data_IF_082280331734
#
_entry.id   IF_082280331734
#
_cell.length_a   1.000
_cell.length_b   1.000
_cell.length_c   1.000
_cell.angle_alpha   90.00
_cell.angle_beta   90.00
_cell.angle_gamma   90.00
#
_symmetry.space_group_name_H-M   'P 1'
#
loop_
_entity.id
_entity.type
_entity.pdbx_description
1 polymer ?
#
# COMPACT_ATOMS: atom_id res chain seq x y z
N UNK A 1 3.63 -9.88 25.04
CA UNK A 1 2.82 -8.98 26.06
C UNK A 1 2.49 -7.61 25.33
N UNK A 2 1.38 -7.26 25.51
CA UNK A 2 0.27 -6.06 25.01
C UNK A 2 0.91 -5.08 25.85
N UNK A 3 1.38 -4.18 25.12
CA UNK A 3 1.26 -2.74 25.89
C UNK A 3 0.19 -2.38 26.54
N UNK A 4 -0.50 -2.35 27.75
CA UNK A 4 -1.97 -2.13 28.08
C UNK A 4 -2.77 -3.08 27.88
N UNK A 5 -2.62 -4.57 27.40
CA UNK A 5 -3.39 -5.36 27.51
C UNK A 5 -4.28 -5.36 25.69
N UNK A 6 -3.42 -4.41 24.63
CA UNK A 6 -4.48 -4.32 23.65
C UNK A 6 -4.00 -5.28 22.58
N UNK A 7 -4.35 -5.73 21.87
CA UNK A 7 -4.10 -6.83 20.78
C UNK A 7 -3.39 -6.05 19.47
N UNK A 8 -2.17 -5.74 19.19
CA UNK A 8 -2.05 -4.95 18.22
C UNK A 8 -2.11 -5.48 16.77
N UNK A 9 -3.39 -5.32 16.36
CA UNK A 9 -3.79 -5.47 14.75
C UNK A 9 -2.69 -5.04 13.49
N UNK A 10 -2.46 -6.27 13.17
CA UNK A 10 -1.02 -5.78 12.26
C UNK A 10 -2.04 -6.45 11.22
N UNK A 11 -2.07 -5.66 9.36
CA UNK A 11 -1.99 -6.61 8.35
C UNK A 11 -0.54 -6.81 7.81
N UNK A 12 -0.41 -7.99 7.24
CA UNK A 12 -0.21 -9.06 6.52
C UNK A 12 0.20 -8.61 5.06
N UNK A 13 1.44 -8.09 4.40
CA UNK A 13 1.76 -8.28 3.01
C UNK A 13 1.74 -9.43 2.66
N UNK A 14 0.98 -9.57 1.57
CA UNK A 14 1.13 -11.48 1.08
C UNK A 14 1.51 -11.30 -0.07
N UNK A 15 2.68 -11.74 -0.51
CA UNK A 15 2.98 -12.09 -1.78
C UNK A 15 2.48 -13.24 -2.60
N UNK A 16 2.42 -13.73 -3.78
CA UNK A 16 2.41 -14.67 -4.53
C UNK A 16 3.33 -15.26 -4.64
N UNK A 17 2.91 -16.98 -4.08
CA UNK A 17 3.65 -18.22 -4.20
C UNK A 17 4.78 -18.26 -4.60
N UNK A 18 4.63 -17.82 -6.47
CA UNK A 18 5.64 -17.91 -7.13
C UNK A 18 6.94 -16.73 -6.90
N UNK A 19 6.39 -15.46 -6.27
CA UNK A 19 7.25 -14.74 -5.99
C UNK A 19 8.44 -15.29 -4.73
N UNK A 20 7.92 -15.73 -3.81
CA UNK A 20 8.73 -16.45 -2.92
C UNK A 20 9.70 -17.22 -3.31
N UNK A 21 9.63 -18.34 -3.95
CA UNK A 21 10.24 -19.02 -4.89
C UNK A 21 11.13 -18.34 -5.35
N UNK A 22 10.79 -17.68 -6.44
CA UNK A 22 11.29 -16.33 -7.18
C UNK A 22 12.43 -15.59 -6.11
N UNK A 23 12.11 -14.93 -5.23
CA UNK A 23 12.96 -14.83 -4.12
C UNK A 23 13.90 -15.46 -3.23
N UNK A 24 13.53 -16.61 -3.33
CA UNK A 24 14.62 -17.46 -2.49
C UNK A 24 15.48 -17.97 -3.60
N UNK A 25 15.01 -18.55 -4.45
CA UNK A 25 16.00 -18.64 -5.47
C UNK A 25 17.04 -17.27 -6.29
N UNK A 26 16.53 -15.85 -6.08
CA UNK A 26 17.24 -14.90 -6.23
C UNK A 26 18.22 -14.58 -4.85
N UNK A 27 18.10 -15.04 -3.82
CA UNK A 27 18.91 -15.25 -2.23
C UNK A 27 19.57 -16.00 -2.29
N UNK A 28 20.02 -17.29 -3.17
CA UNK A 28 21.01 -18.07 -3.65
C UNK A 28 22.10 -17.37 -4.54
N UNK A 29 21.50 -16.04 -5.27
CA UNK A 29 22.69 -15.71 -6.36
C UNK A 29 23.62 -14.56 -5.56
N UNK A 30 24.57 -14.44 -5.58
CA UNK A 30 25.22 -13.26 -4.67
C UNK A 30 25.15 -11.95 -5.08
N UNK A 31 25.02 -11.20 -4.12
CA UNK A 31 24.66 -10.07 -3.58
C UNK A 31 25.04 -9.16 -4.26
N UNK A 32 26.36 -9.03 -5.18
CA UNK A 32 27.16 -8.48 -6.06
C UNK A 32 26.44 -8.61 -8.08
N UNK A 33 25.49 -9.31 -8.01
CA UNK A 33 25.39 -9.46 -9.35
C UNK A 33 24.52 -8.28 -9.80
N UNK A 34 24.33 -7.59 -10.65
CA UNK A 34 23.77 -6.48 -11.52
C UNK A 34 22.14 -6.93 -11.60
N UNK A 35 22.05 -8.35 -12.27
CA UNK A 35 20.89 -9.13 -12.99
C UNK A 35 19.95 -9.09 -11.70
N UNK A 36 20.62 -9.32 -10.17
CA UNK A 36 19.95 -9.39 -9.12
C UNK A 36 19.14 -8.27 -8.56
N UNK A 37 19.81 -7.04 -8.42
CA UNK A 37 19.33 -5.68 -8.57
C UNK A 37 18.34 -5.29 -9.37
N UNK A 38 18.67 -5.91 -10.84
CA UNK A 38 17.55 -5.25 -12.06
C UNK A 38 16.15 -5.96 -11.96
N UNK A 39 16.26 -7.56 -11.66
CA UNK A 39 14.87 -8.20 -12.06
C UNK A 39 14.22 -7.33 -10.22
N UNK A 40 14.88 -7.45 -9.21
CA UNK A 40 14.22 -6.60 -8.15
C UNK A 40 13.51 -5.30 -8.91
N UNK A 41 13.76 -4.22 -9.01
CA UNK A 41 13.84 -3.04 -8.88
C UNK A 41 12.18 -3.54 -9.97
N UNK A 42 12.41 -4.27 -11.45
CA UNK A 42 11.48 -3.87 -12.82
C UNK A 42 10.23 -5.03 -12.05
N UNK A 43 9.88 -5.75 -10.52
CA UNK A 43 9.32 -6.29 -10.16
C UNK A 43 8.41 -5.19 -9.56
N UNK A 44 8.70 -4.58 -9.04
CA UNK A 44 8.02 -3.64 -8.25
C UNK A 44 7.13 -2.46 -8.77
N UNK A 45 7.55 -2.31 -9.86
CA UNK A 45 7.20 -0.80 -11.08
C UNK A 45 5.52 -2.38 -12.07
N UNK A 46 6.67 -2.90 -11.99
CA UNK A 46 5.45 -4.03 -12.79
C UNK A 46 4.18 -4.77 -12.03
N UNK A 47 3.83 -4.26 -10.89
CA UNK A 47 2.71 -4.46 -9.67
C UNK A 47 1.68 -3.43 -10.15
N UNK A 48 2.08 -2.72 -10.24
CA UNK A 48 1.16 -0.99 -10.98
C UNK A 48 0.03 -1.17 -11.91
N UNK A 49 -1.24 -0.93 -11.67
CA UNK A 49 -1.96 -0.89 -12.36
C UNK A 49 -2.12 -0.52 -13.66
N UNK A 50 -2.03 -0.56 -15.44
CA UNK A 50 -2.09 0.74 -16.47
C UNK A 50 -2.96 1.86 -15.35
N UNK A 51 -2.45 3.12 -15.81
CA UNK A 51 -3.61 3.96 -15.77
C UNK A 51 -5.08 4.10 -16.26
N UNK A 52 -5.83 4.29 -15.57
CA UNK A 52 -7.03 4.63 -16.58
C UNK A 52 -8.19 2.88 -15.97
N UNK A 53 -7.29 1.64 -15.28
CA UNK A 53 -7.47 0.25 -15.52
C UNK A 53 -9.23 0.32 -14.96
N UNK A 54 -9.58 -0.62 -15.34
CA UNK A 54 -11.27 -0.61 -14.21
C UNK A 54 -10.83 -2.04 -13.40
N UNK A 55 -10.67 -2.22 -12.43
CA UNK A 55 -10.84 -2.71 -11.18
C UNK A 55 -11.88 -3.37 -10.52
N UNK A 56 -12.49 -4.33 -11.13
CA UNK A 56 -13.63 -5.38 -10.85
C UNK A 56 -13.57 -6.07 -9.20
N UNK A 57 -14.29 -6.11 -8.34
CA UNK A 57 -14.55 -6.09 -6.69
C UNK A 57 -15.35 -6.95 -6.67
N UNK A 58 -15.32 -7.89 -5.53
CA UNK A 58 -16.18 -8.81 -5.44
C UNK A 58 -16.17 -9.24 -3.86
N UNK A 59 -17.65 -9.67 -3.68
CA UNK A 59 -17.05 -10.49 -2.07
C UNK A 59 -17.20 -11.68 -1.71
N UNK A 60 -16.78 -12.20 -1.16
CA UNK A 60 -16.79 -13.44 -0.72
C UNK A 60 -17.51 -14.13 0.58
N UNK A 61 -18.46 -13.98 0.48
CA UNK A 61 -19.48 -14.61 1.76
C UNK A 61 -19.77 -13.10 2.35
N UNK A 62 -19.95 -12.87 3.39
CA UNK A 62 -20.66 -11.90 4.10
C UNK A 62 -19.85 -11.71 5.68
N UNK A 63 -20.01 -10.40 5.79
CA UNK A 63 -19.23 -9.96 7.17
C UNK A 63 -19.80 -10.29 8.58
N UNK A 64 -19.84 -11.57 8.74
CA UNK A 64 -20.94 -11.85 9.72
C UNK A 64 -20.20 -11.91 11.19
N UNK A 65 -19.00 -12.24 10.85
CA UNK A 65 -18.30 -12.47 12.08
C UNK A 65 -17.18 -11.81 12.22
N UNK A 66 -16.84 -10.69 11.52
CA UNK A 66 -15.66 -9.49 11.68
C UNK A 66 -16.06 -8.81 12.61
N UNK A 67 -15.08 -8.17 13.71
CA UNK A 67 -15.60 -7.49 14.59
C UNK A 67 -15.44 -5.84 13.84
N UNK A 68 -16.45 -4.89 14.28
CA UNK A 68 -16.31 -3.40 14.33
C UNK A 68 -15.62 -3.10 14.84
N UNK A 69 -14.42 -2.12 14.58
CA UNK A 69 -13.11 -0.85 15.48
C UNK A 69 -14.39 -0.03 15.86
N UNK A 70 -14.80 0.16 17.44
CA UNK A 70 -15.54 1.10 17.46
C UNK A 70 -14.55 2.54 17.99
N UNK A 71 -15.65 3.71 17.76
CA UNK A 71 -15.12 5.03 17.66
C UNK A 71 -14.60 5.15 19.38
N UNK A 72 -14.85 4.61 20.24
CA UNK A 72 -14.32 4.92 21.46
C UNK A 72 -12.74 4.10 21.64
N UNK A 73 -12.71 3.03 21.14
CA UNK A 73 -11.44 1.77 20.56
C UNK A 73 -10.30 3.20 19.64
N UNK A 74 -10.55 3.60 18.50
CA UNK A 74 -10.19 4.18 17.40
C UNK A 74 -9.57 5.74 18.62
N UNK A 75 -10.52 6.51 19.14
CA UNK A 75 -10.22 7.53 19.73
C UNK A 75 -9.18 7.37 21.02
N UNK A 76 -9.28 6.22 21.29
CA UNK A 76 -8.28 6.01 22.43
C UNK A 76 -6.91 5.11 22.01
N UNK A 77 -6.58 5.45 20.65
CA UNK A 77 -5.08 5.26 20.08
C UNK A 77 -4.78 6.94 20.02
N UNK A 78 -3.46 6.69 20.48
CA UNK A 78 -2.69 7.90 20.69
C UNK A 78 -1.24 7.73 19.53
N UNK A 79 -0.88 9.39 19.41
CA UNK A 79 0.28 9.25 18.51
C UNK A 79 1.92 9.64 20.23
N UNK A 80 2.58 9.41 18.90
CA UNK A 80 4.03 8.80 20.21
C UNK A 80 4.49 10.69 21.06
N UNK A 81 3.98 11.25 20.90
CA UNK A 81 3.39 12.59 22.47
C UNK A 81 2.03 12.17 22.89
N UNK A 82 1.76 11.28 22.76
CA UNK A 82 0.19 11.01 23.96
C UNK A 82 -0.86 11.76 23.34
N UNK A 83 -0.79 12.64 22.17
CA UNK A 83 -1.76 13.67 21.27
C UNK A 83 -2.79 12.27 20.90
N UNK A 84 -4.18 12.92 20.93
CA UNK A 84 -5.36 11.66 19.90
C UNK A 84 -4.99 12.29 18.39
N UNK A 85 -5.56 10.90 18.25
CA UNK A 85 -5.24 10.67 16.38
C UNK A 85 -6.26 11.36 15.64
N UNK A 86 -6.27 12.14 14.66
CA UNK A 86 -7.53 12.48 13.55
C UNK A 86 -8.07 11.45 13.25
N UNK A 87 -9.36 11.26 12.86
CA UNK A 87 -10.19 10.34 12.43
C UNK A 87 -10.81 10.24 11.14
N UNK A 88 -10.78 9.73 10.02
CA UNK A 88 -11.68 10.11 9.05
C UNK A 88 -12.90 10.40 9.43
N UNK A 89 -13.51 11.52 8.65
CA UNK A 89 -15.13 11.68 9.51
C UNK A 89 -15.74 10.89 8.96
N UNK A 90 -15.70 9.95 7.87
CA UNK A 90 -16.54 9.06 7.34
C UNK A 90 -16.57 7.73 8.30
N UNK A 91 -15.78 7.72 9.17
CA UNK A 91 -15.79 6.78 10.42
C UNK A 91 -16.55 7.22 11.46
N UNK A 92 -16.65 8.06 11.84
CA UNK A 92 -17.79 8.41 12.35
C UNK A 92 -19.28 8.87 11.58
N UNK A 93 -19.54 8.86 10.82
CA UNK A 93 -20.74 9.14 9.52
C UNK A 93 -21.05 7.51 9.92
N UNK A 94 -20.52 6.54 9.64
CA UNK A 94 -20.92 4.96 9.50
C UNK A 94 -21.33 4.05 10.55
N UNK A 95 -20.50 4.92 11.95
CA UNK A 95 -20.58 4.47 13.19
C UNK A 95 -22.12 4.57 13.68
N UNK A 96 -21.99 6.18 13.24
CA UNK A 96 -23.62 6.70 14.04
C UNK A 96 -24.84 6.22 13.11
N UNK A 97 -24.94 5.65 12.12
CA UNK A 97 -25.47 5.16 11.04
C UNK A 97 -25.78 3.51 11.12
N UNK A 98 -24.70 3.06 11.72
CA UNK A 98 -24.59 1.81 11.62
C UNK A 98 -24.87 0.90 10.58
N UNK A 99 -23.79 1.46 9.19
CA UNK A 99 -24.28 1.24 7.79
C UNK A 99 -23.76 -0.32 7.36
N UNK A 100 -24.33 -1.39 7.15
CA UNK A 100 -23.91 -2.52 7.20
C UNK A 100 -22.62 -2.36 6.28
N UNK A 101 -21.33 -3.13 6.84
CA UNK A 101 -20.25 -3.23 6.57
C UNK A 101 -20.13 -3.50 4.76
N UNK A 102 -20.86 -3.95 3.96
CA UNK A 102 -20.16 -3.81 2.92
C UNK A 102 -20.72 -3.13 2.24
N UNK A 103 -21.80 -2.29 2.47
CA UNK A 103 -22.21 -0.67 1.96
C UNK A 103 -21.28 0.38 2.33
N UNK A 104 -20.65 -0.09 3.93
CA UNK A 104 -19.53 1.04 4.45
C UNK A 104 -18.38 0.72 3.48
N UNK A 105 -17.83 -0.44 2.74
CA UNK A 105 -17.01 -0.61 2.32
C UNK A 105 -16.82 0.07 0.70
N UNK A 106 -18.22 -0.27 0.27
CA UNK A 106 -18.33 0.74 -1.14
C UNK A 106 -18.46 2.09 -0.96
N UNK A 107 -18.74 2.29 0.14
CA UNK A 107 -19.06 3.74 0.53
C UNK A 107 -17.40 4.24 0.29
N UNK A 108 -16.41 3.76 1.16
CA UNK A 108 -15.46 3.97 1.51
C UNK A 108 -14.47 4.16 0.40
N UNK A 109 -14.69 3.20 -0.74
CA UNK A 109 -14.09 2.72 -1.95
C UNK A 109 -14.31 4.43 -3.23
N UNK A 110 -15.53 4.21 -3.18
CA UNK A 110 -16.24 5.69 -3.65
C UNK A 110 -15.61 6.99 -3.56
N UNK A 111 -15.62 6.94 -2.24
CA UNK A 111 -15.21 8.51 -1.28
C UNK A 111 -13.92 9.16 -1.20
N UNK A 112 -13.07 7.68 -1.02
CA UNK A 112 -11.50 7.72 -0.69
C UNK A 112 -11.01 7.62 -1.71
N UNK A 113 -10.86 6.35 -2.49
CA UNK A 113 -9.78 5.71 -3.18
C UNK A 113 -10.41 6.31 -4.86
N UNK A 114 -11.70 5.83 -5.42
CA UNK A 114 -12.02 6.35 -6.71
C UNK A 114 -11.67 7.61 -6.98
N UNK A 115 -11.51 8.62 -6.06
CA UNK A 115 -11.39 10.31 -6.02
C UNK A 115 -9.84 10.66 -6.33
N UNK A 116 -8.88 9.76 -6.08
CA UNK A 116 -7.49 10.16 -5.37
C UNK A 116 -6.89 9.26 -6.68
N UNK A 117 -7.05 8.33 -7.54
CA UNK A 117 -6.25 7.59 -8.43
C UNK A 117 -6.87 7.69 -9.74
N UNK A 118 -6.33 7.38 -10.66
CA UNK A 118 -7.08 7.60 -12.26
C UNK A 118 -7.27 5.91 -12.83
N UNK A 119 -7.87 4.96 -11.79
CA UNK A 119 -8.27 4.08 -11.48
C UNK A 119 -9.73 3.97 -11.24
N UNK A 120 -10.50 2.70 -11.58
CA UNK A 120 -12.19 2.95 -11.22
C UNK A 120 -12.11 1.71 -10.44
N UNK A 121 -12.35 1.18 -9.38
CA UNK A 121 -12.68 0.40 -8.79
C UNK A 121 -14.22 0.39 -8.79
N UNK A 122 -14.91 -1.00 -9.05
CA UNK A 122 -16.37 -1.02 -9.53
C UNK A 122 -17.02 -2.51 -8.67
N UNK A 123 -17.59 -2.16 -8.05
CA UNK A 123 -18.08 -3.51 -7.82
C UNK A 123 -19.09 -4.58 -8.31
N UNK A 124 -18.89 -5.86 -8.62
CA UNK A 124 -19.50 -6.91 -9.18
C UNK A 124 -20.18 -7.99 -8.17
N UNK A 125 -21.34 -8.96 -8.92
CA UNK A 125 -21.78 -10.14 -7.58
C UNK A 125 -21.09 -10.80 -8.16
N UNK A 126 -20.41 -11.26 -9.65
CA UNK A 126 -20.09 -12.66 -10.00
C UNK A 126 -18.63 -12.69 -9.49
N UNK A 127 -18.10 -13.55 -8.49
CA UNK A 127 -16.91 -13.70 -8.21
C UNK A 127 -15.79 -13.88 -8.96
N UNK A 128 -16.27 -14.75 -9.65
CA UNK A 128 -15.24 -15.25 -11.17
C UNK A 128 -14.80 -13.91 -12.24
N UNK A 129 -15.90 -12.75 -12.29
CA UNK A 129 -15.19 -11.99 -12.85
C UNK A 129 -14.49 -10.46 -12.05
N UNK A 130 -14.53 -10.99 -11.06
CA UNK A 130 -13.16 -9.75 -9.85
C UNK A 130 -12.47 -10.10 -9.87
N UNK A 131 -11.37 -8.94 -9.94
CA UNK A 131 -9.64 -9.36 -10.15
C UNK A 131 -9.80 -9.08 -8.12
N UNK A 132 -10.12 -8.48 -7.61
CA UNK A 132 -10.00 -8.16 -5.96
C UNK A 132 -11.19 -8.79 -5.79
N UNK A 133 -10.67 -10.23 -4.75
CA UNK A 133 -12.00 -10.64 -4.01
C UNK A 133 -11.78 -10.73 -2.17
N UNK A 134 -13.02 -10.05 -1.78
CA UNK A 134 -12.61 -9.80 -0.20
C UNK A 134 -13.15 -10.76 0.48
N UNK A 135 -12.76 -11.25 1.69
CA UNK A 135 -12.90 -12.74 2.26
C UNK A 135 -12.91 -11.87 3.63
N UNK A 136 -13.61 -12.18 4.20
CA UNK A 136 -14.05 -11.80 6.00
C UNK A 136 -13.49 -12.84 6.98
N UNK A 137 -13.09 -13.25 6.72
CA UNK A 137 -11.85 -14.32 7.76
C UNK A 137 -11.37 -13.45 8.99
N UNK A 138 -11.57 -13.55 10.28
CA UNK A 138 -10.92 -12.76 11.13
C UNK A 138 -9.87 -13.72 12.04
N UNK A 139 -9.85 -14.81 11.64
CA UNK A 139 -8.36 -15.61 12.18
C UNK A 139 -7.53 -15.03 11.36
N UNK A 140 -7.40 -14.27 9.90
CA UNK A 140 -6.34 -14.26 9.00
C UNK A 140 -5.93 -12.67 9.73
N UNK A 141 -6.39 -11.93 10.06
CA UNK A 141 -6.29 -10.70 9.80
C UNK A 141 -6.78 -9.95 8.94
N UNK A 142 -6.25 -8.50 8.73
CA UNK A 142 -6.56 -7.70 7.27
C UNK A 142 -5.32 -7.90 6.69
N UNK A 143 -5.74 -8.19 5.63
CA UNK A 143 -4.30 -8.24 4.41
C UNK A 143 -4.84 -8.18 2.72
N UNK A 144 -4.13 -7.65 1.79
CA UNK A 144 -4.55 -7.94 0.71
C UNK A 144 -3.17 -7.94 -0.73
N UNK A 145 -3.21 -8.25 -1.65
CA UNK A 145 -2.11 -8.64 -2.78
C UNK A 145 -2.07 -7.35 -3.05
N UNK A 146 -0.30 -7.22 -3.51
CA UNK A 146 -0.19 -5.74 -3.75
C UNK A 146 -0.69 -5.91 -5.67
N UNK A 147 -1.43 -4.80 -5.65
CA UNK A 147 -1.49 -4.12 -7.18
C UNK A 147 -1.92 -5.10 -7.82
N UNK A 148 -1.04 -5.72 -9.41
CA UNK A 148 -1.48 -6.31 -9.92
C UNK A 148 -1.12 -8.17 -9.55
N UNK A 149 -1.20 -8.45 -8.58
CA UNK A 149 -0.51 -9.54 -8.24
C UNK A 149 -1.87 -10.11 -7.79
N UNK A 150 -2.68 -9.65 -7.87
CA UNK A 150 -4.08 -10.40 -7.49
C UNK A 150 -4.54 -10.78 -9.01
N UNK A 151 -4.01 -10.12 -10.21
CA UNK A 151 -4.17 -11.28 -12.08
C UNK A 151 -3.52 -12.52 -11.58
N UNK A 152 -2.73 -12.89 -11.21
CA UNK A 152 -2.04 -13.91 -10.70
C UNK A 152 -2.60 -15.37 -10.34
N UNK A 153 -3.38 -14.56 -8.91
CA UNK A 153 -3.87 -15.91 -8.34
C UNK A 153 -5.14 -16.00 -9.40
N UNK A 154 -5.31 -17.17 -10.23
CA UNK A 154 -6.07 -17.33 -11.45
C UNK A 154 -7.47 -18.19 -10.41
N UNK A 155 -6.91 -18.86 -9.24
CA UNK A 155 -8.12 -19.61 -8.15
C UNK A 155 -9.10 -18.43 -7.58
N UNK A 156 -10.20 -18.40 -8.55
CA UNK A 156 -11.43 -17.92 -8.04
C UNK A 156 -12.23 -18.12 -6.83
N UNK A 157 -12.11 -18.88 -6.47
CA UNK A 157 -12.09 -19.62 -5.50
C UNK A 157 -11.28 -18.93 -3.77
N UNK A 158 -10.11 -18.42 -4.07
CA UNK A 158 -9.76 -17.71 -3.44
C UNK A 158 -9.58 -16.31 -2.96
N UNK A 159 -9.28 -15.57 -1.83
CA UNK A 159 -9.20 -14.41 -1.59
C UNK A 159 -8.05 -13.67 -2.22
N UNK A 160 -8.16 -12.75 -2.59
CA UNK A 160 -7.25 -11.49 -2.91
C UNK A 160 -6.92 -10.30 -2.14
N UNK A 161 -8.19 -10.21 -1.23
CA UNK A 161 -7.99 -9.42 0.03
C UNK A 161 -8.77 -9.93 1.03
N UNK A 162 -8.10 -9.88 2.40
CA UNK A 162 -9.40 -9.92 3.84
C UNK A 162 -9.03 -9.34 4.61
N UNK A 163 -10.47 -8.99 5.19
CA UNK A 163 -10.84 -7.91 6.03
C UNK A 163 -11.24 -8.68 7.24
N UNK A 164 -10.35 -9.17 7.91
CA UNK A 164 -11.10 -9.56 9.34
C UNK A 164 -10.86 -8.63 10.18
N UNK A 165 -10.95 -7.43 10.33
CA UNK A 165 -12.34 -6.48 10.99
C UNK A 165 -12.17 -5.48 9.97
N UNK A 166 -13.47 -4.81 10.75
CA UNK A 166 -13.30 -3.72 10.25
C UNK A 166 -13.47 -1.82 10.91
N UNK A 167 -12.94 -1.37 10.21
CA UNK A 167 -12.67 0.07 10.15
C UNK A 167 -12.31 0.82 8.99
N UNK A 168 -12.57 1.95 8.60
CA UNK A 168 -12.32 2.72 7.38
C UNK A 168 -10.77 3.57 7.11
N UNK A 169 -10.20 3.10 7.97
CA UNK A 169 -8.36 3.42 8.02
C UNK A 169 -8.28 1.93 7.40
N UNK A 170 -7.84 0.45 8.18
CA UNK A 170 -8.11 -0.12 7.93
C UNK A 170 -8.26 -0.88 6.29
N UNK A 171 -9.85 -0.07 5.41
CA UNK A 171 -10.71 -0.93 4.58
C UNK A 171 -9.64 0.44 3.62
N UNK A 172 -9.52 1.15 3.71
CA UNK A 172 -8.35 1.97 2.90
C UNK A 172 -7.05 1.46 3.07
N UNK A 173 -6.29 1.39 3.89
CA UNK A 173 -5.11 0.85 3.91
C UNK A 173 -4.64 -0.68 2.54
N UNK A 174 -5.98 -1.79 3.19
CA UNK A 174 -5.74 -2.48 2.32
C UNK A 174 -6.28 -2.40 0.76
N UNK A 175 -7.04 -1.27 0.50
CA UNK A 175 -7.04 -0.74 -1.33
C UNK A 175 -5.71 -0.07 -1.50
N UNK A 176 -5.04 0.89 -0.96
CA UNK A 176 -3.91 1.02 -1.04
C UNK A 176 -2.78 0.37 -1.89
N UNK A 177 -2.78 -0.99 -0.73
CA UNK A 177 -2.23 -2.27 -1.29
C UNK A 177 -2.33 -2.36 -2.68
N UNK A 178 -3.74 -3.00 -3.28
CA UNK A 178 -4.51 -3.31 -4.11
C UNK A 178 -4.37 -2.36 -5.35
N UNK A 179 -4.01 -0.99 -4.64
CA UNK A 179 -3.46 0.05 -6.09
C UNK A 179 -1.69 -0.08 -6.42
N UNK A 180 -1.19 -0.88 -5.87
CA UNK A 180 0.47 -0.72 -5.53
C UNK A 180 1.03 -0.20 -4.71
N UNK A 181 0.61 0.18 -4.01
CA UNK A 181 1.28 0.50 -2.76
C UNK A 181 1.82 -0.17 -1.38
N UNK A 182 3.17 -0.33 -0.81
CA UNK A 182 4.11 -1.11 -0.09
C UNK A 182 3.55 0.06 1.45
N UNK A 183 3.89 -1.40 2.78
CA UNK A 183 4.31 -0.28 4.02
C UNK A 183 5.69 0.68 3.56
N UNK A 184 5.19 1.71 4.22
CA UNK A 184 5.89 3.13 4.55
C UNK A 184 6.94 2.76 5.27
N UNK A 185 7.46 1.85 6.13
CA UNK A 185 8.06 1.56 7.29
C UNK A 185 9.22 0.65 6.12
N UNK A 186 9.18 0.10 5.41
CA UNK A 186 10.19 -0.59 4.09
C UNK A 186 10.28 0.32 3.37
N UNK A 187 9.99 1.85 2.83
CA UNK A 187 10.04 2.80 2.17
C UNK A 187 11.89 2.79 2.17
N UNK A 188 12.76 2.50 1.35
CA UNK A 188 14.22 2.72 1.34
C UNK A 188 14.97 4.18 1.13
N UNK A 189 13.95 5.64 0.79
CA UNK A 189 14.21 6.53 0.80
C UNK A 189 13.97 7.20 2.34
N UNK A 190 13.65 6.66 3.25
CA UNK A 190 13.54 7.23 4.57
C UNK A 190 14.59 7.04 5.42
N UNK A 191 14.42 7.79 6.59
CA UNK A 191 15.62 7.56 7.99
C UNK A 191 14.99 6.01 8.24
N UNK A 192 15.71 5.27 8.15
CA UNK A 192 15.60 3.50 8.60
C UNK A 192 15.29 4.21 10.26
N UNK A 193 14.02 2.91 10.21
CA UNK A 193 13.83 2.62 11.92
C UNK A 193 14.89 2.47 12.56
N UNK A 194 15.63 2.79 13.60
CA UNK A 194 16.38 1.57 14.07
C UNK A 194 16.08 0.41 15.31
N UNK A 195 16.18 -0.55 14.35
CA UNK A 195 15.14 -1.82 15.17
C UNK A 195 16.22 -2.62 16.10
N UNK A 196 15.63 -2.65 17.29
CA UNK A 196 16.05 -3.65 18.04
C UNK A 196 15.70 -5.30 17.45
N UNK A 197 16.61 -5.83 16.55
CA UNK A 197 16.29 -6.98 15.16
C UNK A 197 15.86 -7.96 16.79
N UNK A 198 16.68 -8.35 17.56
CA UNK A 198 16.40 -9.87 18.54
C UNK A 198 14.46 -9.31 19.10
N UNK A 199 14.40 -8.06 19.55
CA UNK A 199 13.46 -7.81 20.05
C UNK A 199 11.83 -7.85 19.37
N UNK A 200 12.41 -7.42 18.06
CA UNK A 200 11.26 -7.72 16.81
C UNK A 200 11.42 -8.48 16.56
N UNK A 201 11.80 -9.90 16.41
CA UNK A 201 11.93 -11.24 16.44
C UNK A 201 10.69 -11.32 17.38
N UNK A 202 11.11 -11.79 18.89
CA UNK A 202 10.65 -12.35 19.83
C UNK A 202 9.12 -11.12 19.99
N UNK A 203 8.71 -10.73 19.80
CA UNK A 203 7.88 -9.85 19.39
C UNK A 203 6.93 -10.09 18.68
N UNK A 204 7.16 -10.32 17.44
CA UNK A 204 6.65 -10.79 16.29
C UNK A 204 6.29 -12.74 16.57
N UNK A 205 7.16 -13.25 17.03
CA UNK A 205 6.63 -14.66 17.45
C UNK A 205 5.45 -14.26 18.09
N UNK A 206 5.73 -13.86 19.55
CA UNK A 206 4.73 -13.72 20.63
C UNK A 206 3.38 -13.38 20.33
N UNK A 207 3.31 -12.97 19.19
CA UNK A 207 1.93 -11.63 19.27
C UNK A 207 1.73 -12.11 18.01
N UNK A 208 1.79 -12.27 16.89
CA UNK A 208 1.77 -12.56 15.34
C UNK A 208 2.24 -14.43 15.02
N UNK A 209 2.52 -14.80 15.61
CA UNK A 209 3.13 -16.85 15.69
C UNK A 209 4.44 -16.25 14.42
N UNK A 210 4.75 -15.18 13.89
CA UNK A 210 5.65 -15.33 12.63
C UNK A 210 7.03 -15.94 13.04
N UNK A 211 7.69 -16.70 12.06
CA UNK A 211 8.64 -17.20 12.54
C UNK A 211 10.00 -16.01 11.50
N UNK A 212 11.10 -16.12 11.75
CA UNK A 212 12.54 -15.12 11.45
C UNK A 212 12.11 -14.89 10.15
N UNK A 213 12.18 -15.39 9.15
CA UNK A 213 12.40 -15.34 7.81
C UNK A 213 10.65 -14.41 7.72
N UNK A 214 9.68 -14.86 8.31
CA UNK A 214 8.61 -13.99 7.81
C UNK A 214 8.32 -12.76 8.59
N UNK A 215 8.88 -12.67 10.05
CA UNK A 215 9.31 -11.01 10.66
C UNK A 215 10.06 -10.31 10.01
N UNK A 216 11.46 -11.07 9.27
CA UNK A 216 12.60 -10.05 8.09
C UNK A 216 11.50 -9.28 6.82
N UNK A 217 11.42 -9.81 6.56
CA UNK A 217 10.71 -9.77 5.14
C UNK A 217 9.35 -8.52 5.43
N UNK A 218 8.57 -8.47 6.47
CA UNK A 218 7.01 -8.23 6.90
C UNK A 218 7.86 -6.44 7.74
N UNK A 219 9.33 -6.57 8.26
CA UNK A 219 9.28 -5.60 8.97
C UNK A 219 10.72 -4.77 9.30
N UNK A 220 11.55 -5.86 9.09
CA UNK A 220 13.27 -5.48 8.95
C UNK A 220 13.66 -5.01 7.37
N UNK A 221 13.51 -5.97 6.06
CA UNK A 221 13.64 -5.55 5.49
C UNK A 221 12.97 -4.35 4.78
N UNK A 222 13.75 -3.64 3.90
CA UNK A 222 14.04 -2.29 3.13
C UNK A 222 13.71 -3.16 1.83
N UNK A 223 13.06 -2.16 0.36
CA UNK A 223 13.17 -2.50 -0.49
C UNK A 223 14.22 -1.97 -1.29
N UNK A 224 14.78 -2.13 -2.11
CA UNK A 224 16.08 -1.41 -2.91
C UNK A 224 15.60 0.08 -3.63
N UNK A 225 16.09 0.38 -3.58
CA UNK A 225 15.90 2.38 -3.58
C UNK A 225 15.80 2.04 -5.45
N UNK A 226 16.48 1.45 -6.38
CA UNK A 226 16.09 1.29 -7.79
C UNK A 226 14.18 0.39 -7.89
N UNK A 227 13.69 -0.06 -6.49
CA UNK A 227 12.31 -0.64 -6.92
C UNK A 227 11.60 -0.01 -6.91
N UNK A 228 11.88 1.40 -6.13
CA UNK A 228 10.37 2.20 -5.90
C UNK A 228 10.89 3.48 -6.38
N UNK A 229 9.61 3.78 -7.34
CA UNK A 229 9.70 4.85 -7.59
C UNK A 229 8.72 5.97 -5.90
N UNK A 230 9.51 5.60 -4.61
CA UNK A 230 8.92 6.14 -3.83
C UNK A 230 9.25 7.82 -3.36
N UNK A 231 8.18 8.26 -2.71
CA UNK A 231 8.58 9.72 -2.25
C UNK A 231 9.01 9.54 -1.25
N UNK A 232 10.15 10.79 -0.43
CA UNK A 232 10.65 10.81 0.90
C UNK A 232 9.53 10.14 2.04
N UNK A 233 10.11 9.27 3.11
CA UNK A 233 9.99 8.65 4.37
C UNK A 233 8.73 9.62 5.01
N UNK A 234 7.22 9.10 5.00
CA UNK A 234 6.18 9.97 5.24
C UNK A 234 5.70 9.26 6.85
N UNK A 235 6.02 10.02 7.66
CA UNK A 235 5.66 8.88 9.32
C UNK A 235 4.35 9.47 9.57
N UNK A 236 3.43 10.39 8.76
CA UNK A 236 2.00 10.18 8.65
C UNK A 236 1.03 9.48 7.97
N UNK A 237 2.21 8.96 6.86
CA UNK A 237 1.22 7.83 5.69
C UNK A 237 0.47 6.76 6.15
N UNK A 238 -1.19 6.72 5.74
CA UNK A 238 -1.74 5.52 6.59
C UNK A 238 -1.00 3.69 6.38
N UNK A 239 0.13 4.04 5.43
CA UNK A 239 0.88 2.64 4.65
C UNK A 239 2.13 2.60 6.04
N UNK A 240 2.04 3.52 7.54
CA UNK A 240 2.72 3.16 8.14
C UNK A 240 2.35 1.85 9.15
N UNK A 241 3.29 1.13 9.93
CA UNK A 241 2.59 0.52 11.07
C UNK A 241 2.80 1.10 12.13
N UNK A 242 1.99 0.97 13.14
CA UNK A 242 2.20 1.37 14.57
C UNK A 242 3.07 0.18 15.24
N UNK A 243 5.08 0.22 15.50
CA UNK A 243 5.54 -0.36 16.68
C UNK A 243 5.83 0.46 17.62
N UNK A 244 5.53 -0.55 18.55
CA UNK A 244 6.09 0.10 20.03
C UNK A 244 7.28 0.67 20.40
N UNK A 245 8.04 1.79 21.01
CA UNK A 245 8.73 2.10 21.04
C UNK A 245 9.68 1.07 21.74
N UNK A 246 9.69 -0.02 22.40
CA UNK A 246 10.49 -1.30 22.81
C UNK A 246 10.97 -1.87 22.03
N UNK A 247 10.78 -1.59 20.49
CA UNK A 247 11.04 -2.29 19.44
C UNK A 247 12.21 -1.65 18.32
N UNK A 248 12.67 -0.48 19.49
CA UNK A 248 13.60 0.53 18.84
C UNK A 248 14.59 0.86 19.21
N UNK A 249 15.82 0.76 19.15
CA UNK A 249 16.81 1.42 19.93
C UNK A 249 16.87 2.80 20.64
N UNK A 250 16.25 3.64 19.73
CA UNK A 250 16.00 4.74 20.13
C UNK A 250 15.00 5.03 20.55
N UNK A 251 13.74 4.14 21.11
CA UNK A 251 12.95 3.93 22.10
C UNK A 251 11.64 5.20 21.92
N UNK A 252 11.78 5.10 19.99
CA UNK A 252 10.43 5.88 19.71
C UNK A 252 9.58 5.22 18.88
N UNK A 253 9.72 4.26 18.54
CA UNK A 253 8.76 3.70 17.61
C UNK A 253 8.47 4.40 16.07
N UNK A 254 6.78 3.90 15.95
CA UNK A 254 5.96 4.77 14.99
C UNK A 254 4.78 5.08 15.90
N UNK A 255 3.97 5.38 15.11
CA UNK A 255 2.52 5.55 15.29
C UNK A 255 1.30 5.21 14.57
N UNK A 256 0.64 4.66 14.48
CA UNK A 256 -0.79 4.23 13.42
C UNK A 256 -1.29 5.64 13.40
N UNK A 257 -1.53 5.39 12.15
CA UNK A 257 -2.01 6.42 11.28
C UNK A 257 -3.65 5.54 10.76
N UNK A 258 -4.20 6.91 10.99
CA UNK A 258 -6.44 6.72 10.81
C UNK A 258 -6.65 7.19 9.76
N UNK A 259 -5.87 8.13 8.76
CA UNK A 259 -6.50 9.06 7.83
C UNK A 259 -5.58 9.41 6.86
N UNK A 260 -5.56 9.18 5.53
CA UNK A 260 -4.84 9.13 4.37
C UNK A 260 -3.71 10.86 4.64
N UNK A 261 -2.65 10.15 4.62
CA UNK A 261 -1.50 11.65 4.56
C UNK A 261 -1.58 12.61 3.11
N UNK A 262 -1.17 13.98 3.12
CA UNK A 262 -1.28 14.66 1.55
C UNK A 262 -0.31 13.99 0.74
N UNK A 263 0.82 13.50 1.65
CA UNK A 263 1.88 12.72 0.89
C UNK A 263 1.39 11.59 0.42
N UNK A 264 0.68 10.45 0.60
CA UNK A 264 -0.09 9.36 0.25
C UNK A 264 -1.25 10.15 -0.74
N UNK A 265 -1.92 10.67 -1.16
CA UNK A 265 -2.52 11.09 -1.72
C UNK A 265 -1.78 11.76 -3.11
N UNK A 266 -0.61 12.59 -2.87
CA UNK A 266 0.10 13.14 -3.95
C UNK A 266 0.72 12.01 -4.59
N UNK A 267 1.61 11.26 -4.10
CA UNK A 267 2.21 9.86 -4.16
C UNK A 267 1.20 8.87 -5.21
N UNK A 268 -0.29 8.84 -5.19
CA UNK A 268 -1.36 8.48 -5.94
C UNK A 268 -1.68 9.05 -6.96
N UNK A 269 -1.40 10.38 -7.18
CA UNK A 269 -1.75 10.97 -7.71
C UNK A 269 -0.95 11.34 -8.99
N UNK A 270 0.65 11.24 -8.57
CA UNK A 270 1.91 11.00 -9.02
C UNK A 270 1.40 9.83 -10.13
N UNK A 271 1.54 8.10 -9.84
CA UNK A 271 1.71 7.26 -10.06
C UNK A 271 0.35 7.02 -10.88
N UNK A 272 -0.86 7.37 -10.33
CA UNK A 272 -2.00 7.62 -11.90
C UNK A 272 -2.38 8.85 -12.04
N UNK A 273 -1.76 9.59 -12.49
CA UNK A 273 -2.12 10.87 -13.40
C UNK A 273 -3.43 11.31 -13.59
N UNK A 274 -4.04 11.90 -13.40
CA UNK A 274 -5.26 12.85 -13.92
C UNK A 274 -6.30 11.72 -13.12
N UNK A 275 -6.17 12.08 -11.98
CA UNK A 275 -6.84 11.08 -10.93
C UNK A 275 -8.12 12.40 -10.86
N UNK A 276 -9.95 12.34 -10.54
CA UNK A 276 -10.77 13.58 -10.32
C UNK A 276 -10.08 14.51 -9.22
N UNK A 277 -9.07 13.91 -8.41
CA UNK A 277 -9.21 14.92 -7.48
C UNK A 277 -7.56 14.95 -7.05
N UNK A 278 -7.04 16.49 -6.85
CA UNK A 278 -6.25 16.28 -5.96
C UNK A 278 -5.84 16.24 -4.81
N UNK A 279 -4.63 16.42 -4.42
CA UNK A 279 -4.16 16.05 -2.94
C UNK A 279 -5.01 17.23 -2.43
N UNK A 280 -4.82 18.77 -2.65
CA UNK A 280 -5.68 19.98 -1.93
C UNK A 280 -7.35 20.13 -2.30
N UNK A 281 -7.11 19.51 -3.57
CA UNK A 281 -9.49 19.45 -3.64
C UNK A 281 -9.69 18.11 -2.50
N UNK A 282 -9.02 16.96 -2.86
CA UNK A 282 -9.17 15.73 -1.46
C UNK A 282 -9.39 16.70 -0.03
N UNK A 283 -8.08 17.02 0.47
CA UNK A 283 -8.17 17.34 1.68
C UNK A 283 -9.15 18.71 1.97
N UNK A 284 -9.35 19.85 0.99
CA UNK A 284 -9.96 20.86 1.29
C UNK A 284 -11.43 19.97 1.15
N UNK A 285 -12.26 19.18 0.27
CA UNK A 285 -13.33 18.30 0.41
C UNK A 285 -13.69 17.67 1.89
N UNK A 286 -12.50 16.88 2.49
CA UNK A 286 -12.89 15.94 3.39
C UNK A 286 -12.57 16.51 4.64
N UNK A 287 -11.64 17.05 4.92
CA UNK A 287 -11.01 17.58 5.92
C UNK A 287 -11.00 19.48 6.32
N UNK A 288 -11.29 19.73 5.29
CA UNK A 288 -11.71 21.47 4.97
C UNK A 288 -10.50 22.15 5.67
N UNK A 289 -9.37 21.37 5.26
CA UNK A 289 -8.27 22.00 5.01
C UNK A 289 -7.50 22.55 3.91
N UNK A 290 -6.62 23.60 3.77
CA UNK A 290 -5.97 24.06 2.79
C UNK A 290 -4.38 23.68 2.80
N UNK A 291 -4.46 22.71 2.32
CA UNK A 291 -3.07 21.97 2.41
C UNK A 291 -2.05 22.89 1.69
N UNK A 292 -1.14 24.00 1.89
CA UNK A 292 -0.24 24.25 0.80
C UNK A 292 1.03 23.57 0.17
N UNK A 293 0.65 23.80 -0.94
CA UNK A 293 1.47 23.34 -2.20
C UNK A 293 2.87 22.83 -1.43
N UNK A 294 3.36 21.55 -0.11
CA UNK A 294 4.65 21.38 0.22
C UNK A 294 5.31 20.99 -0.95
N UNK A 295 4.91 20.69 -1.87
CA UNK A 295 5.98 20.08 -2.66
C UNK A 295 6.24 20.94 -3.78
N UNK A 296 6.71 21.88 -3.42
CA UNK A 296 7.79 22.31 -4.44
C UNK A 296 8.83 21.23 -5.04
N UNK A 297 9.28 20.05 -4.62
CA UNK A 297 10.02 19.21 -4.77
C UNK A 297 10.05 18.32 -4.98
N UNK A 298 8.82 17.16 -5.66
CA UNK A 298 8.80 15.57 -5.56
C UNK A 298 10.03 15.44 -6.30
N UNK A 299 11.14 14.60 -5.65
CA UNK A 299 12.16 14.00 -6.37
C UNK A 299 11.58 12.60 -6.66
N UNK A 300 10.87 12.27 -8.16
CA UNK A 300 11.14 11.20 -9.10
C UNK A 300 12.21 10.65 -9.77
N UNK A 301 12.83 9.69 -9.08
CA UNK A 301 14.26 9.25 -10.18
C UNK A 301 14.80 10.04 -10.20
N UNK A 302 15.23 10.62 -9.17
CA UNK A 302 16.48 11.67 -9.32
C UNK A 302 16.25 13.37 -9.82
N UNK A 303 14.73 13.64 -10.56
CA UNK A 303 14.31 14.67 -11.24
C UNK A 303 13.60 15.66 -10.28
N UNK A 304 13.95 17.01 -9.95
CA UNK A 304 12.70 18.05 -9.26
C UNK A 304 11.70 18.25 -10.17
N UNK A 305 10.90 17.87 -10.10
CA UNK A 305 9.78 18.60 -10.62
C UNK A 305 8.80 19.88 -10.12
N UNK A 306 9.07 20.40 -10.59
CA UNK A 306 8.21 22.03 -10.23
C UNK A 306 6.78 21.43 -10.91
N UNK A 307 5.69 22.04 -10.22
CA UNK A 307 4.59 21.81 -10.77
C UNK A 307 4.15 22.81 -11.53
N UNK A 308 4.74 22.57 -13.05
CA UNK A 308 3.69 23.25 -13.69
C UNK A 308 3.89 22.01 -15.38
N UNK A 309 2.07 21.73 -14.94
CA UNK A 309 1.99 20.95 -16.27
C UNK A 309 2.69 19.69 -16.56
N UNK A 310 2.16 18.59 -15.66
CA UNK A 310 3.03 17.14 -16.08
C UNK A 310 2.37 16.34 -16.98
N UNK A 311 1.88 16.70 -17.95
CA UNK A 311 0.97 16.66 -19.09
C UNK A 311 1.53 16.04 -20.09
N UNK A 312 2.80 15.72 -20.11
CA UNK A 312 3.82 15.37 -21.89
C UNK A 312 5.20 14.60 -21.44
N UNK A 313 5.96 14.96 -20.41
CA UNK A 313 7.39 14.56 -20.41
C UNK A 313 7.54 13.20 -19.69
N UNK A 314 6.76 12.47 -19.08
CA UNK A 314 6.70 10.92 -18.77
C UNK A 314 6.59 9.95 -19.40
N UNK A 315 5.54 10.34 -20.44
CA UNK A 315 5.45 9.64 -21.63
C UNK A 315 6.06 8.99 -22.64
N UNK A 316 7.26 10.20 -22.60
CA UNK A 316 8.33 10.65 -23.87
C UNK A 316 9.20 9.70 -23.48
N UNK A 317 9.96 8.95 -22.47
CA UNK A 317 10.81 8.73 -22.14
C UNK A 317 10.69 6.61 -22.33
N UNK A 318 9.76 6.53 -22.01
CA UNK A 318 9.35 5.07 -22.31
C UNK A 318 8.68 4.85 -23.85
N UNK A 319 8.49 6.04 -24.42
CA UNK A 319 7.97 5.99 -25.82
C UNK A 319 8.96 5.44 -26.69
N UNK A 320 10.16 6.82 -26.15
CA UNK A 320 11.32 6.23 -26.62
C UNK A 320 12.41 4.80 -26.30
N UNK A 321 12.12 4.74 -25.43
CA UNK A 321 12.80 2.99 -25.25
C UNK A 321 12.53 1.97 -25.93
N UNK A 322 11.13 2.62 -26.51
CA UNK A 322 10.13 1.20 -27.31
C UNK A 322 11.02 1.75 -28.64
N UNK A 323 10.77 3.02 -29.41
CA UNK A 323 11.14 2.84 -30.57
C UNK A 323 12.48 2.95 -30.96
N UNK A 324 13.36 2.73 -29.94
CA UNK A 324 14.79 2.36 -30.43
C UNK A 324 14.61 0.62 -30.46
N UNK A 325 14.00 0.17 -29.03
CA UNK A 325 14.26 -0.96 -29.43
C UNK A 325 13.81 -1.77 -31.19
N UNK A 326 12.45 -1.19 -31.62
CA UNK A 326 11.96 -1.26 -32.60
C UNK A 326 12.65 -1.23 -33.75
N UNK A 327 13.42 0.19 -34.09
CA UNK A 327 14.78 0.15 -35.02
C UNK A 327 15.98 -0.86 -35.18
N UNK A 328 16.03 -1.32 -33.75
CA UNK A 328 17.28 -2.22 -33.84
C UNK A 328 16.40 -3.88 -34.16
N UNK A 329 15.21 -4.05 -33.98
CA UNK A 329 14.53 -4.95 -34.21
C UNK A 329 14.81 -4.97 -35.75
N UNK A 330 14.36 -3.80 -36.34
CA UNK A 330 14.23 -4.09 -38.08
C UNK A 330 15.86 -3.96 -38.67
N UNK A 331 16.66 -3.39 -37.92
CA UNK A 331 17.80 -3.29 -38.60
C UNK A 331 18.21 -4.42 -38.53
N UNK A 332 18.16 -5.64 -37.46
CA UNK A 332 19.22 -7.49 -37.19
C UNK A 332 18.74 -7.90 -38.09
N UNK A 333 17.14 -7.76 -38.68
CA UNK A 333 16.36 -8.14 -39.71
C UNK A 333 16.82 -8.12 -41.31
N UNK A 334 16.86 -6.98 -41.37
CA UNK A 334 17.69 -6.82 -42.67
C UNK A 334 18.91 -6.09 -43.13
N UNK A 335 20.31 -6.49 -42.03
CA UNK A 335 21.71 -6.33 -41.75
C UNK A 335 22.08 -8.01 -41.83
N UNK A 336 21.49 -9.06 -41.48
CA UNK A 336 22.31 -10.41 -41.35
C UNK A 336 22.44 -11.16 -42.86
N UNK A 337 22.55 -12.00 -43.71
CA UNK A 337 22.22 -12.81 -44.66
C UNK A 337 21.47 -13.80 -44.12
#
# INVERSE_FOLDING_TARGET
MSENGKVVKMCVEKFHIGDIEHLKNLKNMSKTDKQYRKLSAAFYTAKLWPNKSIIKVAFMGTPDNINRTSIAELEAIRDSKGNALKLDPLQYEISKKNTNIIKAIKQIVNERINPIVNLKYIFVDNIKDAQIRISFDSSQGAWSLVGTDCLRNTNTIEPTMNLGWFDVATTIHEFLHSAGLIHEHQNPKGKSIDWNVNKVYQWAEDTQGWDKSTTYRNIIEKYEQNEINGSEFDPNSIMLYFFPASLTNDNKGTHQNLILSPIDVQYLNSVYPNAPETAQQFYKKIFNIDIKNTTNKLKIGGKVFKNKNVNHEIFAGVAWGLSICLVLFLLVKYLLP
#
